data_IF_859238795700
#
_entry.id   IF_859238795700
#
_cell.length_a   1.000
_cell.length_b   1.000
_cell.length_c   1.000
_cell.angle_alpha   90.00
_cell.angle_beta   90.00
_cell.angle_gamma   90.00
#
_symmetry.space_group_name_H-M   'P 1'
#
loop_
_entity.id
_entity.type
_entity.pdbx_description
1 polymer ?
#
# COMPACT_ATOMS: atom_id res chain seq x y z
N UNK A 1 6.72 0.70 -3.07
CA UNK A 1 6.18 -0.24 -2.19
C UNK A 1 6.69 -1.79 -2.23
N UNK A 2 7.24 -2.39 -1.02
CA UNK A 2 7.59 -4.21 -1.35
C UNK A 2 6.86 -4.70 -0.36
N UNK A 3 6.50 -6.40 -1.20
CA UNK A 3 5.86 -7.33 -0.14
C UNK A 3 6.91 -8.57 -0.24
N UNK A 4 7.02 -9.01 0.91
CA UNK A 4 7.59 -10.24 0.96
C UNK A 4 6.63 -11.46 1.00
N UNK A 5 6.51 -12.72 0.73
CA UNK A 5 6.33 -13.72 1.40
C UNK A 5 6.80 -14.46 2.30
N UNK A 6 6.41 -15.74 2.98
CA UNK A 6 7.18 -16.31 3.87
C UNK A 6 7.62 -17.35 3.40
N UNK A 7 7.26 -17.72 1.72
CA UNK A 7 8.40 -18.19 1.17
C UNK A 7 9.41 -17.98 0.52
N UNK A 8 9.73 -16.56 0.75
CA UNK A 8 10.89 -15.46 0.13
C UNK A 8 10.81 -15.08 -0.92
N UNK A 9 9.62 -14.89 -1.33
CA UNK A 9 9.00 -14.32 -2.82
C UNK A 9 8.56 -12.75 -2.74
N UNK A 10 9.67 -11.76 -3.68
CA UNK A 10 9.63 -10.50 -3.46
C UNK A 10 8.21 -9.80 -4.52
N UNK A 11 7.47 -9.17 -4.28
CA UNK A 11 7.06 -8.52 -4.87
C UNK A 11 7.13 -6.75 -4.87
N UNK A 12 7.69 -6.26 -5.36
CA UNK A 12 8.23 -4.89 -5.96
C UNK A 12 6.63 -3.97 -6.79
N UNK A 13 6.10 -3.10 -6.18
CA UNK A 13 5.16 -2.33 -6.90
C UNK A 13 5.47 -0.94 -6.89
N UNK A 14 5.58 -0.24 -7.94
CA UNK A 14 5.41 0.96 -7.94
C UNK A 14 3.81 1.61 -8.47
N UNK A 15 3.54 2.99 -7.53
CA UNK A 15 2.74 3.62 -7.61
C UNK A 15 2.53 4.97 -7.84
N UNK A 16 2.87 5.61 -9.01
CA UNK A 16 3.11 6.80 -10.03
C UNK A 16 1.62 7.53 -9.18
N UNK A 17 1.76 8.58 -8.10
CA UNK A 17 0.53 9.50 -8.11
C UNK A 17 0.74 10.92 -9.03
N UNK A 18 0.24 11.27 -9.84
CA UNK A 18 -0.19 12.16 -11.07
C UNK A 18 -1.06 13.49 -10.12
N UNK A 19 -1.30 13.62 -9.23
CA UNK A 19 -1.63 14.38 -8.60
C UNK A 19 -0.86 15.24 -7.76
N UNK A 20 -1.21 16.62 -7.14
CA UNK A 20 -0.71 17.17 -6.02
C UNK A 20 -1.20 16.36 -4.50
N UNK A 21 0.08 16.17 -3.71
CA UNK A 21 0.08 15.41 -2.73
C UNK A 21 1.02 15.85 -1.66
N UNK A 22 1.24 15.80 -0.07
CA UNK A 22 2.19 15.83 0.84
C UNK A 22 3.05 13.65 1.03
N UNK A 23 3.97 14.05 1.41
CA UNK A 23 4.79 12.77 1.73
C UNK A 23 3.94 12.42 2.25
N UNK A 24 3.26 12.98 3.71
CA UNK A 24 2.52 11.84 4.48
C UNK A 24 1.62 11.59 4.03
N UNK A 25 0.43 12.16 2.86
CA UNK A 25 -0.60 11.61 2.36
C UNK A 25 0.09 10.75 1.14
N UNK A 26 1.49 10.64 0.56
CA UNK A 26 1.89 9.60 -0.03
C UNK A 26 2.26 7.92 0.20
N UNK A 27 2.75 8.26 1.63
CA UNK A 27 2.86 7.09 2.80
C UNK A 27 1.62 6.11 3.08
N UNK A 28 0.63 6.95 3.57
CA UNK A 28 -0.57 6.58 4.01
C UNK A 28 -1.22 6.03 2.57
N UNK A 29 -0.99 6.28 1.16
CA UNK A 29 -1.30 5.48 0.40
C UNK A 29 -1.04 4.28 -0.42
N UNK A 30 0.20 4.46 -0.10
CA UNK A 30 1.10 3.60 -0.37
C UNK A 30 0.91 2.74 0.92
N UNK A 31 0.43 3.01 2.09
CA UNK A 31 0.06 1.67 3.11
C UNK A 31 -1.65 0.96 2.54
N UNK A 32 -2.36 2.10 2.00
CA UNK A 32 -3.56 1.31 1.59
C UNK A 32 -3.44 0.27 0.69
N UNK A 33 -2.40 0.66 -0.38
CA UNK A 33 -2.77 -0.02 -1.54
C UNK A 33 -1.50 -1.40 -1.28
N UNK A 34 -0.95 -1.58 -0.16
CA UNK A 34 -0.19 -2.47 -0.18
C UNK A 34 -1.58 -2.98 0.95
N UNK A 35 -1.93 -2.94 1.74
CA UNK A 35 -3.26 -3.41 2.83
C UNK A 35 -4.39 -4.42 1.57
N UNK A 36 -4.77 -3.76 0.72
CA UNK A 36 -5.26 -3.87 -0.56
C UNK A 36 -4.83 -4.96 -1.44
N UNK A 37 -3.31 -4.72 -1.81
CA UNK A 37 -2.50 -6.16 -2.02
C UNK A 37 -2.39 -7.57 -1.35
N UNK A 38 -2.43 -7.26 0.05
CA UNK A 38 -2.84 -8.22 0.56
C UNK A 38 -3.52 -9.18 1.38
N UNK A 39 -4.88 -7.86 1.37
CA UNK A 39 -6.41 -8.77 1.25
C UNK A 39 -6.44 -9.56 -0.23
N UNK A 40 -6.04 -9.08 -1.27
CA UNK A 40 -6.73 -9.52 -2.83
C UNK A 40 -5.70 -11.32 -2.70
N UNK A 41 -4.36 -10.94 -1.91
CA UNK A 41 -3.96 -12.38 -2.09
C UNK A 41 -4.10 -13.03 -0.58
N UNK A 42 -5.12 -13.04 0.50
CA UNK A 42 -5.41 -13.98 1.00
C UNK A 42 -4.49 -14.01 2.61
N UNK A 43 -4.03 -13.03 2.70
CA UNK A 43 -3.05 -12.80 3.75
C UNK A 43 -3.71 -13.07 5.05
N UNK A 44 -3.44 -13.67 6.20
CA UNK A 44 -4.11 -12.87 7.30
C UNK A 44 -3.23 -12.15 8.79
N UNK A 45 -2.00 -12.86 8.36
CA UNK A 45 -1.09 -12.21 9.45
C UNK A 45 0.20 -11.74 8.20
N UNK A 46 0.66 -10.19 8.97
CA UNK A 46 0.81 -9.28 8.29
C UNK A 46 1.97 -8.63 9.53
N UNK A 47 2.98 -8.37 8.48
CA UNK A 47 3.87 -7.61 9.27
C UNK A 47 4.54 -6.35 8.59
N UNK A 48 3.90 -5.00 8.84
CA UNK A 48 3.94 -3.80 8.08
C UNK A 48 5.61 -2.51 8.93
N UNK A 49 6.21 -2.56 7.81
CA UNK A 49 7.53 -2.13 7.76
C UNK A 49 7.23 -0.63 7.35
N UNK A 50 7.60 0.62 8.33
CA UNK A 50 7.56 1.96 7.43
C UNK A 50 8.96 2.90 8.18
N UNK A 51 8.72 3.64 7.59
CA UNK A 51 9.85 4.44 8.44
C UNK A 51 9.34 5.99 8.49
N UNK A 52 7.84 6.28 8.27
CA UNK A 52 7.34 7.44 8.77
C UNK A 52 6.59 7.14 9.96
N UNK A 53 7.44 8.13 10.76
CA UNK A 53 7.25 8.20 12.36
C UNK A 53 5.72 8.58 12.37
N UNK A 54 5.16 9.71 11.47
CA UNK A 54 3.95 10.18 11.91
C UNK A 54 2.63 9.31 11.25
N UNK A 55 2.99 8.68 10.08
CA UNK A 55 2.35 7.50 9.82
C UNK A 55 1.73 6.48 10.83
N UNK A 56 2.78 5.76 11.62
CA UNK A 56 2.88 4.93 12.37
C UNK A 56 2.09 4.87 13.83
N UNK A 57 2.64 6.27 14.19
CA UNK A 57 1.99 6.75 15.39
C UNK A 57 0.94 7.35 15.34
N UNK A 58 0.13 7.61 14.45
CA UNK A 58 -1.01 7.69 14.08
C UNK A 58 -1.91 6.55 13.84
N UNK A 59 -1.61 5.76 13.23
CA UNK A 59 -2.19 4.17 13.43
C UNK A 59 -2.21 3.61 14.74
N UNK A 60 -1.09 3.31 15.44
CA UNK A 60 -1.24 3.09 16.70
C UNK A 60 -1.23 3.93 17.74
N UNK A 61 -2.27 5.04 17.32
CA UNK A 61 -3.19 5.78 17.80
C UNK A 61 -2.05 6.85 19.48
N UNK A 62 -1.16 7.00 19.29
CA UNK A 62 0.08 7.97 19.38
C UNK A 62 -0.12 9.20 19.42
N UNK A 63 -0.32 9.48 18.20
CA UNK A 63 -0.50 10.66 17.62
C UNK A 63 -1.99 11.23 17.10
N UNK A 64 -2.74 12.06 17.19
CA UNK A 64 -3.85 12.67 17.15
C UNK A 64 -3.21 13.45 15.66
N UNK A 65 -4.34 12.69 14.52
CA UNK A 65 -4.51 13.42 13.73
C UNK A 65 -5.20 14.31 13.33
N UNK A 66 -4.76 15.56 13.12
CA UNK A 66 -5.25 17.31 13.06
C UNK A 66 -5.98 17.45 11.75
N UNK A 67 -5.13 16.81 10.39
CA UNK A 67 -5.30 17.38 8.90
C UNK A 67 -6.78 16.64 8.67
N UNK A 68 -7.17 17.06 8.03
CA UNK A 68 -8.99 16.79 7.59
C UNK A 68 -8.38 15.29 6.95
N UNK A 69 -7.66 15.60 5.69
CA UNK A 69 -6.98 14.38 4.68
C UNK A 69 -6.64 13.50 4.58
N UNK A 70 -5.52 13.44 5.77
CA UNK A 70 -4.54 12.21 6.61
C UNK A 70 -5.73 11.30 7.50
N UNK A 71 -6.97 12.40 8.27
CA UNK A 71 -7.77 11.55 8.86
C UNK A 71 -8.57 10.36 8.12
N UNK A 72 -8.98 10.86 7.08
CA UNK A 72 -9.65 10.35 5.64
C UNK A 72 -8.61 8.83 5.57
N UNK A 73 -7.26 9.23 4.81
CA UNK A 73 -6.43 8.04 4.79
C UNK A 73 -6.29 7.07 6.33
N UNK A 74 -6.44 7.40 7.35
CA UNK A 74 -6.44 6.90 8.02
C UNK A 74 -7.79 6.26 8.47
N UNK A 75 -8.91 6.63 8.73
CA UNK A 75 -9.73 5.54 8.45
C UNK A 75 -9.72 4.60 7.55
N UNK A 76 -9.58 4.92 6.37
CA UNK A 76 -9.52 4.05 5.11
C UNK A 76 -8.40 2.90 5.60
N UNK A 77 -7.64 3.29 6.04
CA UNK A 77 -5.86 2.39 6.96
C UNK A 77 -7.41 0.95 7.92
N UNK A 78 -7.57 1.94 9.01
CA UNK A 78 -8.41 1.37 9.83
C UNK A 78 -9.35 0.66 9.46
N UNK A 79 -10.15 0.73 8.30
CA UNK A 79 -11.42 -0.07 7.73
C UNK A 79 -10.68 -1.36 6.67
N UNK A 80 -9.38 -1.18 6.60
CA UNK A 80 -8.45 -2.34 5.88
C UNK A 80 -8.12 -3.67 6.63
N UNK A 81 -8.14 -2.94 7.90
CA UNK A 81 -7.28 -3.74 9.14
C UNK A 81 -8.31 -4.61 9.46
N UNK A 82 -9.35 -4.53 9.50
CA UNK A 82 -10.27 -5.26 9.77
C UNK A 82 -10.33 -6.78 9.34
N UNK A 83 -10.47 -7.94 10.38
CA UNK A 83 -10.32 -9.14 9.53
C UNK A 83 -8.55 -9.51 9.14
N UNK A 84 -7.63 -8.74 9.40
CA UNK A 84 -6.24 -9.10 9.85
C UNK A 84 -5.20 -9.14 10.78
N UNK A 85 -4.79 -10.22 10.96
CA UNK A 85 -3.51 -9.54 11.91
C UNK A 85 -2.60 -8.53 11.78
N UNK A 86 -2.58 -7.90 12.18
CA UNK A 86 -1.65 -6.86 11.86
C UNK A 86 -0.64 -5.83 12.40
N UNK A 87 0.84 -5.89 12.58
CA UNK A 87 1.35 -5.63 13.34
C UNK A 87 2.10 -4.48 12.42
N UNK A 88 2.19 -3.34 13.24
CA UNK A 88 3.04 -2.02 12.59
C UNK A 88 4.11 -1.94 13.10
N UNK A 89 5.40 -2.01 12.52
CA UNK A 89 6.72 -1.43 13.48
C UNK A 89 7.41 -0.44 11.98
N UNK A 90 7.49 0.92 13.03
CA UNK A 90 8.88 1.70 12.47
C UNK A 90 10.09 0.80 12.60
N UNK A 91 10.62 1.44 11.08
CA UNK A 91 12.24 1.21 11.14
C UNK A 91 12.88 2.69 10.83
N UNK A 92 14.32 2.51 10.62
CA UNK A 92 14.99 3.25 10.48
C UNK A 92 14.86 3.83 8.31
N UNK A 93 15.25 4.87 8.26
CA UNK A 93 15.32 5.09 6.63
C UNK A 93 16.06 4.15 5.96
N UNK A 94 17.34 4.07 6.55
CA UNK A 94 18.32 3.51 5.89
C UNK A 94 17.70 1.64 5.66
N UNK A 95 16.83 0.85 6.60
CA UNK A 95 16.08 -0.05 6.36
C UNK A 95 15.35 -0.36 5.33
N UNK A 96 14.90 0.82 5.01
CA UNK A 96 13.59 1.09 3.99
C UNK A 96 14.08 1.14 2.76
N UNK A 97 15.42 1.22 2.16
CA UNK A 97 16.05 1.30 0.81
C UNK A 97 15.12 1.29 -0.34
N UNK A 98 15.07 -0.14 -0.42
CA UNK A 98 14.07 -0.94 -1.16
C UNK A 98 13.02 -0.05 -1.52
N UNK A 99 11.61 0.46 -0.46
CA UNK A 99 10.86 0.92 -0.77
C UNK A 99 11.06 2.65 -1.33
N UNK A 100 12.27 3.08 -0.69
CA UNK A 100 12.56 4.69 -0.78
C UNK A 100 13.27 4.78 -2.59
N UNK A 101 13.85 3.44 -2.82
CA UNK A 101 14.47 3.58 -4.39
C UNK A 101 12.87 3.39 -5.24
N UNK A 102 11.81 2.79 -5.04
CA UNK A 102 10.91 2.21 -5.75
C UNK A 102 10.06 3.68 -5.91
N UNK A 103 9.87 4.46 -4.30
CA UNK A 103 9.39 5.86 -4.82
C UNK A 103 9.89 6.58 -5.81
N UNK A 104 11.53 6.78 -5.54
CA UNK A 104 12.00 7.94 -6.14
C UNK A 104 11.62 7.45 -8.00
N UNK A 105 11.95 6.44 -8.10
CA UNK A 105 11.58 6.39 -9.25
C UNK A 105 10.00 5.99 -9.49
N UNK A 106 9.25 6.24 -9.48
CA UNK A 106 7.97 7.06 -9.22
C UNK A 106 7.94 8.39 -9.45
N UNK A 107 8.54 9.00 -9.05
CA UNK A 107 8.84 10.72 -9.12
C UNK A 107 9.55 10.83 -10.32
N UNK A 108 9.80 9.75 -10.76
CA UNK A 108 11.49 9.84 -12.15
C UNK A 108 10.53 10.56 -13.39
N UNK A 109 10.71 11.81 -14.30
CA UNK A 109 9.96 11.68 -15.85
C UNK A 109 10.21 10.30 -16.42
N UNK A 110 11.40 9.76 -16.74
CA UNK A 110 11.55 8.62 -17.29
C UNK A 110 11.35 7.13 -16.34
N UNK A 111 10.49 6.40 -16.48
CA UNK A 111 10.59 5.14 -15.43
C UNK A 111 11.09 3.86 -16.65
N UNK A 112 12.79 4.40 -16.70
CA UNK A 112 12.99 2.44 -17.02
C UNK A 112 12.32 1.42 -15.91
N UNK A 113 11.26 1.08 -15.75
CA UNK A 113 11.15 -0.18 -14.88
C UNK A 113 11.64 -1.71 -15.15
N UNK A 114 12.41 -2.20 -14.01
CA UNK A 114 13.16 -3.69 -14.40
C UNK A 114 11.76 -4.53 -14.51
N UNK A 115 12.10 -5.66 -15.09
CA UNK A 115 11.31 -6.35 -16.14
C UNK A 115 10.12 -7.06 -14.83
N UNK A 116 10.58 -7.03 -13.99
CA UNK A 116 9.66 -7.57 -12.74
C UNK A 116 8.73 -6.78 -11.52
N UNK A 117 9.02 -5.16 -11.78
CA UNK A 117 8.17 -4.06 -10.85
C UNK A 117 6.56 -4.14 -11.79
N UNK A 118 6.16 -4.51 -10.77
CA UNK A 118 4.41 -3.98 -11.78
C UNK A 118 4.32 -2.30 -10.96
N UNK A 119 4.35 -1.90 -12.17
CA UNK A 119 4.06 -0.09 -11.97
C UNK A 119 2.54 0.13 -12.56
N UNK A 120 2.04 1.07 -11.74
CA UNK A 120 0.53 1.99 -11.91
C UNK A 120 0.79 3.32 -11.62
N UNK A 121 0.02 4.00 -12.83
CA UNK A 121 -0.36 5.02 -12.45
C UNK A 121 -1.81 5.74 -12.12
N UNK A 122 -1.70 6.46 -10.60
CA UNK A 122 -3.40 6.69 -10.43
C UNK A 122 -2.98 8.25 -10.42
N UNK A 123 -4.19 9.00 -11.35
CA UNK A 123 -4.99 10.05 -11.73
C UNK A 123 -4.91 10.88 -10.93
N UNK A 124 -6.12 10.54 -9.76
CA UNK A 124 -6.88 10.94 -8.98
C UNK A 124 -6.76 9.99 -7.43
N UNK A 125 -6.97 10.90 -6.47
CA UNK A 125 -7.04 11.19 -5.10
C UNK A 125 -8.11 10.67 -4.65
N UNK A 126 -7.63 8.61 -4.31
CA UNK A 126 -9.03 8.07 -3.19
C UNK A 126 -10.10 8.83 -2.80
N UNK A 127 -9.08 9.87 -1.56
CA UNK A 127 -10.47 11.34 -0.74
C UNK A 127 -10.94 11.61 -2.09
N UNK A 128 -10.66 12.49 -2.79
CA UNK A 128 -11.46 12.90 -3.27
C UNK A 128 -12.49 12.50 -4.40
N UNK A 129 -12.20 10.89 -4.69
CA UNK A 129 -13.19 10.12 -5.14
C UNK A 129 -13.93 9.80 -4.02
N UNK A 130 -13.92 9.40 -2.76
CA UNK A 130 -14.64 9.35 -2.14
C UNK A 130 -15.44 10.76 -2.05
N UNK A 131 -15.13 11.97 -1.91
CA UNK A 131 -15.83 12.93 -1.63
C UNK A 131 -17.08 13.58 -2.85
N UNK A 132 -16.32 12.79 -4.01
CA UNK A 132 -17.70 13.16 -5.47
C UNK A 132 -18.53 11.84 -5.57
N UNK A 133 -18.59 10.82 -4.55
CA UNK A 133 -19.70 9.71 -4.65
C UNK A 133 -20.48 10.03 -4.08
N UNK A 134 -21.74 10.76 -4.77
CA UNK A 134 -23.38 10.35 -4.56
C UNK A 134 -22.86 9.09 -5.78
N UNK A 135 -23.78 7.70 -5.41
CA UNK A 135 -23.72 6.62 -5.93
C UNK A 135 -23.55 6.37 -7.67
N UNK A 136 -22.61 5.78 -7.71
CA UNK A 136 -22.91 5.38 -9.09
C UNK A 136 -22.22 4.07 -8.33
N UNK A 137 -22.74 2.50 -9.39
CA UNK A 137 -22.17 1.08 -9.21
C UNK A 137 -20.87 0.59 -9.50
N UNK A 138 -20.34 -0.48 -8.51
CA UNK A 138 -19.36 -1.37 -8.85
C UNK A 138 -18.54 -1.14 -9.61
N UNK A 139 -17.60 -0.15 -9.89
CA UNK A 139 -16.47 -0.20 -10.79
C UNK A 139 -15.23 -1.12 -10.39
N UNK A 140 -14.64 -1.77 -11.47
CA UNK A 140 -13.53 -2.41 -11.74
C UNK A 140 -12.33 -1.60 -10.54
N UNK A 141 -11.84 -1.65 -9.30
CA UNK A 141 -11.11 -1.33 -8.53
C UNK A 141 -9.88 -1.31 -9.14
N UNK A 142 -8.78 -0.30 -9.01
CA UNK A 142 -7.03 -0.39 -9.85
C UNK A 142 -6.36 -1.38 -9.40
N UNK A 143 -7.10 -2.09 -8.40
CA UNK A 143 -6.42 -3.50 -8.08
C UNK A 143 -6.92 -4.24 -8.62
N UNK A 144 -8.35 -4.54 -9.57
CA UNK A 144 -8.45 -5.72 -10.36
C UNK A 144 -7.30 -6.57 -10.67
N UNK A 145 -6.57 -5.41 -11.97
CA UNK A 145 -5.84 -6.00 -12.52
C UNK A 145 -4.63 -7.00 -11.76
N UNK A 146 -4.14 -6.63 -10.85
CA UNK A 146 -3.18 -6.85 -9.88
C UNK A 146 -3.80 -8.01 -8.95
N UNK A 147 -4.83 -8.24 -8.94
CA UNK A 147 -5.55 -9.54 -7.88
C UNK A 147 -5.50 -10.59 -9.24
N UNK A 148 -6.17 -10.24 -10.79
CA UNK A 148 -6.43 -11.17 -11.34
C UNK A 148 -4.64 -11.39 -11.97
N UNK A 149 -3.75 -10.78 -11.80
CA UNK A 149 -2.07 -11.43 -11.86
C UNK A 149 -1.70 -11.86 -11.19
N UNK A 150 -2.12 -11.77 -9.80
CA UNK A 150 -1.91 -12.59 -8.18
C UNK A 150 -2.32 -13.99 -8.28
N UNK A 151 -3.60 -13.92 -8.43
CA UNK A 151 -4.54 -15.64 -8.57
C UNK A 151 -3.89 -16.07 -9.69
N UNK A 152 -3.97 -15.88 -10.64
CA UNK A 152 -3.55 -16.43 -11.82
C UNK A 152 -1.90 -17.47 -11.46
N UNK A 153 -1.03 -17.13 -10.61
CA UNK A 153 0.44 -16.94 -10.64
C UNK A 153 0.07 -17.85 -9.37
N UNK A 154 -0.49 -17.58 -8.69
CA UNK A 154 -0.06 -17.53 -7.32
C UNK A 154 -0.84 -18.74 -6.34
N UNK A 155 -2.03 -19.70 -7.17
CA UNK A 155 -2.54 -20.48 -6.81
C UNK A 155 -2.08 -21.68 -6.50
N UNK A 156 -1.06 -21.99 -5.72
CA UNK A 156 -0.64 -23.78 -5.98
C UNK A 156 -0.35 -23.41 -4.36
N UNK A 157 -1.28 -24.26 -3.57
CA UNK A 157 -1.57 -24.84 -1.84
C UNK A 157 -1.49 -23.67 -1.31
N UNK A 158 -2.70 -24.28 -0.19
CA UNK A 158 -3.15 -23.48 1.19
C UNK A 158 -2.04 -23.49 2.16
N UNK A 159 -1.47 -22.84 2.61
CA UNK A 159 -0.59 -22.49 4.04
C UNK A 159 -0.61 -21.39 4.52
N UNK A 160 -1.29 -21.14 6.01
CA UNK A 160 -0.82 -20.24 6.94
C UNK A 160 0.76 -19.30 6.55
N UNK A 161 0.51 -18.04 5.74
CA UNK A 161 1.76 -17.52 4.93
C UNK A 161 1.89 -16.08 6.21
N UNK A 162 2.64 -15.74 6.68
CA UNK A 162 2.86 -14.56 7.48
C UNK A 162 3.41 -14.05 5.84
N UNK A 163 2.94 -12.69 5.83
CA UNK A 163 4.19 -12.12 5.01
C UNK A 163 4.30 -10.61 5.53
N UNK A 164 5.17 -9.89 4.64
CA UNK A 164 6.07 -8.35 5.19
C UNK A 164 6.07 -7.56 4.09
N UNK A 165 5.22 -6.50 4.69
CA UNK A 165 5.42 -5.32 4.08
C UNK A 165 5.96 -4.15 4.13
N UNK A 166 6.74 -3.87 3.53
CA UNK A 166 7.58 -2.27 3.22
C UNK A 166 7.10 -1.02 2.87
N UNK A 167 6.54 0.09 3.46
CA UNK A 167 5.94 1.23 2.05
C UNK A 167 6.94 2.10 2.80
#
# INVERSE_FOLDING_TARGET
>A
MVLHTSEGDKIECIIRLDFPMTNNEAEYKALVAGLDLARATGVENMVVYCNSQVVINQINGNYKCKNVRMKKYLEEVKGRIGGLQIKFVQIPREENECADSLAKAASAKCMLVPGQVLSFVQISSLIDEIMSVQEIGAESNWTTPLVSYLRNDMLADGKDTTRKLKV
#
